data_IF_615125584397
#
_entry.id   IF_615125584397
#
_cell.length_a   1.000
_cell.length_b   1.000
_cell.length_c   1.000
_cell.angle_alpha   90.00
_cell.angle_beta   90.00
_cell.angle_gamma   90.00
#
_symmetry.space_group_name_H-M   'P 1'
#
loop_
_entity.id
_entity.type
_entity.pdbx_description
1 polymer ?
#
# COMPACT_ATOMS: atom_id res chain seq x y z
N UNK A 1 -5.18 -24.93 7.93
CA UNK A 1 -5.41 -23.55 6.74
C UNK A 1 -6.19 -22.67 7.31
N UNK A 2 -4.77 -21.32 7.37
CA UNK A 2 -5.45 -20.45 7.93
C UNK A 2 -6.20 -19.17 7.40
N UNK A 3 -5.53 -19.70 5.58
CA UNK A 3 -6.15 -19.22 4.46
C UNK A 3 -7.79 -18.96 4.85
N UNK A 4 -8.79 -18.25 4.44
CA UNK A 4 -9.69 -18.47 4.21
C UNK A 4 -10.41 -19.11 2.42
N UNK A 5 -10.97 -20.57 2.59
CA UNK A 5 -11.36 -21.13 0.96
C UNK A 5 -11.74 -20.34 0.10
N UNK A 6 -12.00 -19.06 0.22
CA UNK A 6 -12.68 -18.44 -0.73
C UNK A 6 -11.45 -17.06 -1.30
N UNK A 7 -10.17 -16.92 -0.49
CA UNK A 7 -9.45 -16.10 -0.83
C UNK A 7 -7.90 -17.58 -1.70
N UNK A 8 -8.27 -18.58 -1.83
CA UNK A 8 -7.20 -19.54 -2.21
C UNK A 8 -7.85 -19.53 -3.64
N UNK A 9 -8.98 -19.28 -4.52
CA UNK A 9 -9.23 -19.24 -5.54
C UNK A 9 -8.33 -18.20 -6.16
N UNK A 10 -8.62 -17.27 -5.89
CA UNK A 10 -8.17 -15.88 -6.49
C UNK A 10 -6.52 -15.92 -6.05
N UNK A 11 -5.55 -16.24 -5.14
CA UNK A 11 -4.48 -16.73 -4.90
C UNK A 11 -3.70 -17.96 -6.04
N UNK A 12 -4.58 -18.90 -5.87
CA UNK A 12 -4.20 -20.51 -6.76
C UNK A 12 -4.15 -19.98 -8.30
N UNK A 13 -5.32 -19.45 -8.32
CA UNK A 13 -5.35 -18.56 -10.33
C UNK A 13 -4.43 -17.67 -10.78
N UNK A 14 -3.34 -16.97 -9.87
CA UNK A 14 -2.28 -15.93 -10.53
C UNK A 14 -1.21 -16.81 -9.82
N UNK A 15 -0.67 -17.43 -8.87
CA UNK A 15 1.20 -17.78 -8.28
C UNK A 15 1.31 -18.67 -8.24
N UNK A 16 0.46 -19.43 -7.35
CA UNK A 16 1.18 -20.76 -6.32
C UNK A 16 -0.11 -21.77 -5.93
N UNK A 17 0.35 -22.68 -5.69
CA UNK A 17 -0.92 -23.93 -5.04
C UNK A 17 -0.78 -24.14 -3.43
N UNK A 18 0.28 -23.45 -2.87
CA UNK A 18 0.76 -23.43 -1.65
C UNK A 18 1.44 -21.55 -1.40
N UNK A 19 0.61 -20.64 -0.69
CA UNK A 19 1.01 -19.29 -1.00
C UNK A 19 1.35 -19.60 0.64
N UNK A 20 2.57 -18.85 0.55
CA UNK A 20 3.28 -18.20 2.31
C UNK A 20 2.49 -17.87 3.18
N UNK A 21 1.88 -18.06 4.37
CA UNK A 21 1.64 -17.21 5.43
C UNK A 21 2.64 -16.70 6.39
N UNK A 22 2.94 -15.45 6.81
CA UNK A 22 4.06 -15.30 7.47
C UNK A 22 3.50 -13.72 8.57
N UNK A 23 4.62 -13.45 8.63
CA UNK A 23 4.33 -11.92 9.61
C UNK A 23 3.72 -12.02 10.53
N UNK A 24 3.64 -12.71 11.70
CA UNK A 24 2.12 -12.28 12.36
C UNK A 24 2.59 -11.49 13.64
N UNK A 25 1.44 -9.97 13.62
CA UNK A 25 1.44 -9.46 14.20
C UNK A 25 0.18 -9.59 15.63
N UNK A 26 0.50 -9.28 16.33
CA UNK A 26 -1.11 -8.95 17.23
C UNK A 26 -1.34 -8.01 18.08
N UNK A 27 -2.39 -7.02 17.52
CA UNK A 27 -2.94 -5.89 18.76
C UNK A 27 -3.87 -6.43 19.83
N UNK A 28 -3.88 -5.38 20.52
CA UNK A 28 -5.44 -5.64 21.21
C UNK A 28 -6.26 -4.34 21.27
N UNK A 29 -7.52 -4.65 21.07
CA UNK A 29 -8.32 -3.26 20.69
C UNK A 29 -9.61 -3.32 21.17
N UNK A 30 -10.03 -2.82 22.39
CA UNK A 30 -11.16 -2.79 23.08
C UNK A 30 -11.65 -4.60 23.35
N UNK A 31 -10.77 -4.85 24.06
CA UNK A 31 -11.05 -6.24 24.81
C UNK A 31 -10.74 -7.71 23.32
N UNK A 32 -10.69 -7.25 22.68
CA UNK A 32 -10.23 -8.27 21.39
C UNK A 32 -9.05 -8.10 21.36
N UNK A 33 -8.66 -8.65 20.14
CA UNK A 33 -6.97 -9.97 20.24
C UNK A 33 -6.96 -9.93 18.49
N UNK A 34 -6.17 -9.05 17.68
CA UNK A 34 -6.27 -8.77 16.30
C UNK A 34 -4.61 -9.32 15.55
N UNK A 35 -4.98 -10.84 15.25
CA UNK A 35 -3.93 -11.50 14.90
C UNK A 35 -3.95 -11.31 13.45
N UNK A 36 -2.74 -9.90 12.87
CA UNK A 36 -2.66 -10.05 11.28
C UNK A 36 -1.71 -10.76 10.86
N UNK A 37 -1.48 -11.02 9.83
CA UNK A 37 -0.51 -12.46 8.88
C UNK A 37 -0.58 -11.92 7.43
N UNK A 38 0.22 -11.68 6.86
CA UNK A 38 0.57 -11.76 5.67
C UNK A 38 0.36 -12.94 4.82
N UNK A 39 0.16 -12.66 3.05
CA UNK A 39 0.08 -13.81 2.29
C UNK A 39 -0.12 -12.61 0.86
N UNK A 40 -0.04 -13.76 -0.41
CA UNK A 40 0.43 -15.21 -0.42
C UNK A 40 2.05 -14.81 -0.60
N UNK A 41 2.95 -13.59 -0.35
CA UNK A 41 4.42 -13.80 -0.45
C UNK A 41 4.91 -12.47 -1.25
N UNK A 42 6.03 -12.05 -1.18
CA UNK A 42 6.07 -10.09 -1.16
C UNK A 42 6.69 -10.39 -2.79
N UNK A 43 6.88 -11.24 -3.08
CA UNK A 43 7.15 -11.21 -4.86
C UNK A 43 6.00 -10.96 -5.93
N UNK A 44 5.02 -10.66 -4.95
CA UNK A 44 3.95 -10.70 -5.52
C UNK A 44 3.45 -9.08 -5.72
N UNK A 45 2.60 -8.98 -6.36
CA UNK A 45 1.83 -7.33 -6.09
C UNK A 45 0.46 -7.57 -5.11
N UNK A 46 0.03 -8.70 -5.27
CA UNK A 46 -1.54 -8.80 -4.45
C UNK A 46 -0.50 -9.55 -2.87
N UNK A 47 0.56 -9.30 -2.58
CA UNK A 47 0.60 -9.03 -1.52
C UNK A 47 0.20 -8.27 -0.57
N UNK A 48 -0.66 -9.06 0.63
CA UNK A 48 -1.66 -8.21 1.42
C UNK A 48 -1.87 -8.70 2.75
N UNK A 49 -1.82 -7.98 3.95
CA UNK A 49 -2.36 -8.05 5.22
C UNK A 49 -3.88 -8.87 5.27
N UNK A 50 -3.93 -9.80 6.14
CA UNK A 50 -5.16 -10.34 6.49
C UNK A 50 -4.96 -10.67 8.17
N UNK A 51 -6.55 -10.66 9.25
CA UNK A 51 -6.63 -10.26 10.09
C UNK A 51 -7.57 -11.60 11.24
N UNK A 52 -7.19 -11.98 11.87
CA UNK A 52 -7.91 -13.02 12.52
C UNK A 52 -8.61 -12.20 13.86
N UNK A 53 -9.56 -12.44 14.70
CA UNK A 53 -9.97 -11.91 15.84
C UNK A 53 -10.30 -12.48 16.75
N UNK A 54 -9.86 -12.37 17.68
CA UNK A 54 -10.84 -13.58 19.36
C UNK A 54 -10.78 -12.61 20.32
N UNK A 55 -11.37 -12.98 21.19
CA UNK A 55 -11.49 -12.84 23.11
C UNK A 55 -10.30 -12.98 23.75
N UNK A 56 -9.61 -13.78 23.01
CA UNK A 56 -8.55 -14.27 23.66
C UNK A 56 -7.12 -14.41 22.88
N UNK A 57 -5.68 -13.77 23.64
CA UNK A 57 -4.60 -14.06 22.94
C UNK A 57 -4.25 -15.81 22.67
N UNK A 58 -4.66 -16.37 22.79
CA UNK A 58 -4.72 -17.87 22.35
C UNK A 58 -5.90 -18.37 21.63
N UNK A 59 -6.69 -17.69 21.01
CA UNK A 59 -8.02 -18.13 20.82
C UNK A 59 -8.98 -18.65 21.22
N UNK A 60 -10.22 -19.26 20.44
CA UNK A 60 -10.23 -19.05 19.28
C UNK A 60 -10.01 -18.23 18.11
N UNK A 61 -9.46 -17.96 17.38
CA UNK A 61 -9.28 -16.93 16.47
C UNK A 61 -10.58 -17.02 15.33
N UNK A 62 -11.51 -15.87 15.21
CA UNK A 62 -12.17 -16.30 14.11
C UNK A 62 -11.92 -15.32 12.73
N UNK A 63 -11.73 -14.89 11.67
CA UNK A 63 -11.21 -14.58 10.16
C UNK A 63 -12.84 -13.52 10.55
N UNK A 64 -11.69 -12.06 10.49
CA UNK A 64 -12.37 -10.74 10.50
C UNK A 64 -13.37 -10.11 8.98
N UNK A 65 -14.54 -9.86 9.11
CA UNK A 65 -14.79 -9.47 7.75
C UNK A 65 -14.09 -8.66 7.20
N UNK A 66 -13.51 -7.88 7.23
CA UNK A 66 -12.84 -6.24 6.49
C UNK A 66 -11.22 -7.57 6.04
N UNK A 67 -11.42 -8.71 5.31
CA UNK A 67 -10.23 -9.12 4.56
C UNK A 67 -10.33 -9.26 2.91
N UNK A 68 -8.85 -8.77 2.51
CA UNK A 68 -7.72 -8.73 3.73
C UNK A 68 -8.24 -7.11 4.17
N UNK A 69 -7.37 -6.83 5.34
CA UNK A 69 -7.51 -5.55 5.46
C UNK A 69 -6.64 -4.76 5.46
N UNK A 70 -5.20 -4.90 4.89
CA UNK A 70 -4.34 -4.05 3.59
C UNK A 70 -4.35 -4.93 2.70
N UNK A 71 -4.71 -4.62 1.55
CA UNK A 71 -4.19 -4.65 0.44
C UNK A 71 -4.32 -3.49 -1.27
N UNK A 72 -3.15 -3.50 -1.47
CA UNK A 72 -2.86 -2.29 -2.60
C UNK A 72 -2.06 -3.13 -3.59
N UNK A 73 -2.66 -3.55 -4.65
CA UNK A 73 -2.37 -4.32 -5.51
C UNK A 73 -1.31 -3.43 -7.11
N UNK A 74 -1.66 -2.32 -7.41
CA UNK A 74 -1.57 -1.12 -8.20
C UNK A 74 -0.70 0.06 -7.35
N UNK A 75 -0.75 1.25 -8.43
CA UNK A 75 -0.39 2.52 -8.34
C UNK A 75 1.17 2.34 -7.68
N UNK A 76 1.78 3.48 -7.15
CA UNK A 76 2.89 3.47 -6.68
C UNK A 76 3.40 3.02 -5.92
N UNK A 77 3.43 2.62 -4.66
CA UNK A 77 3.40 1.61 -3.77
C UNK A 77 2.56 0.19 -3.65
N UNK A 78 2.72 -0.92 -4.50
CA UNK A 78 1.97 -2.11 -4.53
C UNK A 78 2.54 -2.96 -3.61
N UNK A 79 2.08 -3.61 -3.23
CA UNK A 79 2.03 -4.86 -2.35
C UNK A 79 1.01 -4.89 -0.94
N UNK A 80 1.80 -3.90 0.15
CA UNK A 80 1.06 -3.97 1.62
C UNK A 80 1.19 -5.12 2.18
N UNK A 81 2.22 -5.99 2.35
CA UNK A 81 1.85 -7.26 3.31
C UNK A 81 3.03 -7.14 4.71
N UNK A 82 3.33 -7.83 4.91
CA UNK A 82 4.13 -8.60 5.94
C UNK A 82 4.22 -6.94 7.29
N UNK A 83 3.12 -6.61 7.54
CA UNK A 83 3.34 -4.78 7.58
C UNK A 83 2.95 -5.68 9.70
N UNK A 84 2.50 -4.39 10.39
CA UNK A 84 2.20 -4.28 11.67
C UNK A 84 1.86 -2.89 11.65
N UNK A 85 0.73 -2.83 12.52
CA UNK A 85 0.11 -1.51 13.36
C UNK A 85 0.78 -0.96 14.40
N UNK A 86 0.83 0.31 14.26
CA UNK A 86 1.63 0.59 15.66
C UNK A 86 0.29 2.20 15.80
N UNK A 87 0.53 2.54 17.02
CA UNK A 87 0.00 3.52 17.72
C UNK A 87 0.75 5.15 18.24
N UNK A 88 0.89 5.94 17.27
CA UNK A 88 1.57 7.28 17.39
C UNK A 88 0.94 8.03 19.40
N UNK A 89 1.71 8.99 19.26
CA UNK A 89 1.73 9.39 20.49
C UNK A 89 0.71 10.14 20.94
N UNK A 90 -0.59 10.54 19.69
CA UNK A 90 -1.18 11.45 19.12
C UNK A 90 -2.37 10.84 19.22
N UNK A 91 -2.01 8.98 19.45
CA UNK A 91 -3.43 8.44 19.11
C UNK A 91 -3.98 7.51 17.88
N UNK A 92 -3.41 8.36 16.51
CA UNK A 92 -3.28 7.51 15.30
C UNK A 92 -2.47 6.28 15.51
N UNK A 93 -3.23 5.29 14.48
CA UNK A 93 -3.26 4.24 14.04
C UNK A 93 -2.68 4.28 12.69
N UNK A 94 -1.33 3.77 12.59
CA UNK A 94 -0.78 3.26 11.59
C UNK A 94 -0.36 2.11 11.28
N UNK A 95 -0.92 1.63 9.53
CA UNK A 95 0.12 0.42 9.57
C UNK A 95 1.16 0.53 8.32
N UNK A 96 2.13 0.08 8.78
CA UNK A 96 3.33 -0.45 7.87
C UNK A 96 3.60 -1.51 7.27
N UNK A 97 4.14 -1.87 6.20
CA UNK A 97 4.20 -2.54 5.44
C UNK A 97 5.44 -2.82 4.04
N UNK A 98 5.66 -3.44 3.69
CA UNK A 98 6.32 -3.72 2.19
C UNK A 98 5.89 -3.61 1.47
N UNK A 99 5.91 -2.67 0.77
CA UNK A 99 5.91 -2.34 -1.25
C UNK A 99 6.61 -3.12 -1.62
N UNK A 100 6.42 -3.30 -2.89
CA UNK A 100 7.53 -3.77 -3.99
C UNK A 100 7.80 -3.00 -4.75
N UNK A 101 9.25 -2.82 -5.16
CA UNK A 101 9.56 -2.11 -6.14
C UNK A 101 10.02 -2.76 -7.46
N UNK A 102 10.99 -4.13 -7.10
CA UNK A 102 11.22 -5.14 -7.71
C UNK A 102 11.70 -4.77 -9.83
N UNK A 103 12.69 -3.78 -9.18
CA UNK A 103 13.36 -2.61 -10.60
C UNK A 103 14.79 -3.72 -11.04
N UNK A 104 15.43 -3.85 -10.25
CA UNK A 104 16.95 -4.92 -9.75
C UNK A 104 16.55 -5.92 -9.25
N UNK A 105 15.36 -6.23 -8.33
CA UNK A 105 15.66 -7.83 -7.90
C UNK A 105 13.85 -7.98 -7.32
N UNK A 106 13.44 -9.48 -7.56
CA UNK A 106 11.95 -9.34 -7.48
C UNK A 106 11.80 -9.36 -6.04
N UNK A 107 12.85 -9.58 -4.98
CA UNK A 107 12.34 -9.12 -3.51
C UNK A 107 12.90 -7.80 -3.47
N UNK A 108 13.30 -6.76 -4.05
CA UNK A 108 13.65 -5.35 -3.79
C UNK A 108 12.08 -4.77 -3.80
N UNK A 109 12.34 -3.83 -1.93
CA UNK A 109 11.06 -3.67 -1.51
C UNK A 109 11.26 -2.48 -0.63
N UNK A 110 10.71 -1.79 -0.41
CA UNK A 110 10.63 -0.18 0.33
C UNK A 110 9.50 -0.63 1.40
N UNK A 111 9.90 0.18 2.56
CA UNK A 111 8.68 0.27 3.42
C UNK A 111 7.37 1.28 3.05
N UNK A 112 5.89 1.24 3.13
CA UNK A 112 4.82 1.40 2.81
C UNK A 112 4.42 1.95 4.27
N UNK A 113 3.57 3.36 4.37
CA UNK A 113 3.09 3.96 5.50
C UNK A 113 1.74 4.20 5.16
N UNK A 114 0.61 4.06 5.56
CA UNK A 114 -0.51 3.69 5.68
C UNK A 114 -1.38 4.33 7.16
N UNK A 115 -2.29 5.18 6.77
CA UNK A 115 -3.66 5.69 8.09
C UNK A 115 -4.71 4.34 8.54
N UNK A 116 -4.29 3.67 9.59
CA UNK A 116 -5.32 2.45 9.68
C UNK A 116 -5.99 2.65 11.24
N UNK A 117 -7.16 2.10 11.31
CA UNK A 117 -7.92 2.38 12.25
C UNK A 117 -8.68 1.18 12.46
N UNK A 118 -9.97 1.03 13.40
CA UNK A 118 -11.11 0.46 13.48
C UNK A 118 -12.03 1.19 13.28
N UNK A 119 -13.13 0.41 12.69
CA UNK A 119 -14.23 1.12 12.81
C UNK A 119 -15.13 1.30 13.39
N UNK A 120 -16.27 1.25 13.53
CA UNK A 120 -17.65 1.33 14.53
C UNK A 120 -17.89 0.16 14.92
N UNK A 121 -17.80 -0.99 13.74
CA UNK A 121 -18.08 -2.56 14.82
C UNK A 121 -16.72 -2.99 15.17
N UNK A 122 -15.67 -2.70 14.75
CA UNK A 122 -14.25 -3.18 15.62
C UNK A 122 -13.52 -3.27 14.79
N UNK A 123 -13.95 -3.47 13.26
CA UNK A 123 -13.27 -4.11 12.00
C UNK A 123 -11.70 -3.11 11.72
N UNK A 124 -10.74 -3.94 12.00
CA UNK A 124 -9.63 -3.33 11.93
C UNK A 124 -9.79 -2.54 10.01
N UNK A 125 -9.03 -1.83 9.49
CA UNK A 125 -9.28 -0.90 8.44
C UNK A 125 -7.64 -0.50 7.93
N UNK A 126 -7.25 -0.69 6.69
CA UNK A 126 -6.48 0.46 6.16
C UNK A 126 -6.63 1.22 5.32
N UNK A 127 -6.28 2.51 5.38
CA UNK A 127 -7.10 3.56 4.34
C UNK A 127 -6.20 3.57 3.19
N UNK A 128 -6.43 2.49 2.35
CA UNK A 128 -5.61 2.94 0.70
C UNK A 128 -6.77 3.16 0.01
N UNK A 129 -8.12 3.94 -0.05
CA UNK A 129 -9.17 3.88 -1.04
C UNK A 129 -8.90 4.87 -2.12
N UNK A 130 -8.20 5.57 -1.99
CA UNK A 130 -7.51 6.55 -3.09
C UNK A 130 -6.65 6.92 -3.47
N UNK A 131 -5.64 5.56 -3.82
CA UNK A 131 -4.04 5.29 -4.26
C UNK A 131 -3.42 6.25 -3.37
N UNK A 132 -2.63 6.21 -3.95
CA UNK A 132 -0.88 6.74 -2.92
C UNK A 132 -0.69 8.35 -2.76
N UNK A 133 -1.00 9.12 -1.50
CA UNK A 133 -0.53 10.19 -1.52
C UNK A 133 -0.26 10.57 -0.51
N UNK A 134 1.12 11.93 -0.11
CA UNK A 134 1.32 12.45 0.53
C UNK A 134 0.81 12.17 2.33
N UNK A 135 1.35 11.33 2.79
CA UNK A 135 0.04 11.94 4.38
C UNK A 135 0.85 12.50 5.26
N UNK A 136 0.02 13.55 6.15
CA UNK A 136 0.85 14.09 7.08
C UNK A 136 1.07 13.87 8.31
N UNK A 137 2.19 13.33 8.88
CA UNK A 137 2.54 13.33 10.36
C UNK A 137 2.38 14.10 11.21
N UNK A 138 0.83 14.19 11.93
CA UNK A 138 0.74 15.55 12.45
C UNK A 138 0.54 14.81 14.34
N UNK A 139 1.06 16.30 15.07
CA UNK A 139 0.73 15.88 16.58
C UNK A 139 -0.78 15.88 16.87
N UNK A 140 -1.36 15.96 16.18
CA UNK A 140 -2.87 15.84 16.28
C UNK A 140 -3.59 14.32 15.64
N UNK A 141 -4.19 13.42 16.85
CA UNK A 141 -5.08 13.28 16.50
C UNK A 141 -6.09 13.05 15.09
N UNK A 142 -6.26 12.57 14.00
CA UNK A 142 -7.15 12.86 12.92
C UNK A 142 -8.07 11.79 12.51
N UNK A 143 -8.89 11.74 11.92
CA UNK A 143 -10.04 10.42 11.16
C UNK A 143 -8.94 9.38 10.32
N UNK A 144 -8.40 8.78 10.68
CA UNK A 144 -8.19 7.45 9.82
C UNK A 144 -8.89 7.26 8.29
N UNK A 145 -9.75 7.70 8.01
CA UNK A 145 -11.00 7.64 6.98
C UNK A 145 -11.06 9.41 6.21
N UNK A 146 -9.99 10.18 7.11
CA UNK A 146 -10.00 11.48 6.11
C UNK A 146 -9.82 11.20 5.00
N UNK A 147 -10.10 12.04 3.99
CA UNK A 147 -9.98 12.18 2.29
C UNK A 147 -8.85 12.49 2.66
N UNK A 148 -7.91 12.15 1.08
CA UNK A 148 -6.36 12.57 1.09
C UNK A 148 -6.68 13.92 0.63
N UNK A 149 -5.64 15.10 1.39
CA UNK A 149 -5.48 16.51 1.19
C UNK A 149 -4.79 17.01 -0.19
N UNK A 150 -4.58 15.61 -0.78
CA UNK A 150 -3.44 16.04 -2.12
C UNK A 150 -3.66 15.06 -2.97
N UNK A 151 -3.96 15.78 -4.55
CA UNK A 151 -4.08 14.62 -5.29
C UNK A 151 -2.93 14.92 -6.31
N UNK A 152 -2.74 13.94 -6.99
CA UNK A 152 -1.51 13.47 -7.95
C UNK A 152 -2.02 14.18 -9.00
N UNK A 153 -1.61 15.59 -9.72
CA UNK A 153 -1.69 16.72 -10.55
C UNK A 153 -1.29 16.13 -12.17
N UNK A 154 0.02 15.18 -11.55
CA UNK A 154 1.03 14.90 -13.00
C UNK A 154 0.24 13.41 -13.61
N UNK A 155 -0.83 12.59 -12.82
CA UNK A 155 -1.23 11.03 -13.16
C UNK A 155 -1.67 11.11 -14.65
N UNK A 156 -0.73 10.68 -15.56
CA UNK A 156 -1.21 10.61 -17.15
C UNK A 156 -1.70 11.73 -17.90
N UNK A 157 -0.51 12.73 -17.66
CA UNK A 157 -0.77 14.00 -18.51
C UNK A 157 0.22 14.00 -19.26
N UNK A 158 0.34 15.28 -20.56
CA UNK A 158 1.06 15.53 -21.21
C UNK A 158 2.51 15.80 -20.80
N UNK A 159 3.03 14.97 -21.28
CA UNK A 159 4.81 15.35 -21.20
C UNK A 159 5.39 14.94 -22.47
N UNK A 160 6.62 16.11 -22.28
CA UNK A 160 7.21 16.30 -23.52
C UNK A 160 8.92 15.73 -22.81
N UNK A 161 9.83 15.93 -23.09
CA UNK A 161 11.55 15.36 -23.11
C UNK A 161 12.42 15.99 -24.16
N UNK A 162 13.83 16.38 -23.50
CA UNK A 162 14.86 16.97 -24.49
C UNK A 162 15.18 15.44 -25.13
N UNK A 163 15.34 14.46 -24.41
CA UNK A 163 15.59 13.14 -25.00
C UNK A 163 15.26 11.84 -24.10
N UNK A 164 15.37 10.63 -24.36
CA UNK A 164 14.70 9.61 -23.73
C UNK A 164 16.02 8.32 -24.17
N UNK A 165 16.13 7.27 -23.27
CA UNK A 165 16.50 6.20 -23.80
C UNK A 165 15.20 5.75 -24.25
N UNK A 166 15.95 4.10 -24.44
CA UNK A 166 14.79 3.18 -25.09
C UNK A 166 14.20 2.47 -23.97
N UNK A 167 12.86 2.29 -24.19
CA UNK A 167 12.44 1.81 -22.66
C UNK A 167 12.26 2.60 -21.68
N UNK A 168 12.35 3.81 -21.63
CA UNK A 168 12.72 4.96 -20.38
C UNK A 168 11.67 6.18 -20.77
N UNK A 169 11.00 6.03 -22.10
CA UNK A 169 9.90 7.11 -22.49
C UNK A 169 9.37 8.21 -21.32
N UNK A 170 9.18 9.48 -22.00
CA UNK A 170 8.47 10.55 -20.72
C UNK A 170 7.43 9.91 -19.87
N UNK A 171 6.54 9.43 -20.71
CA UNK A 171 4.89 8.94 -20.61
C UNK A 171 5.21 8.04 -18.55
N UNK A 172 6.39 7.24 -18.72
CA UNK A 172 6.85 6.43 -17.78
C UNK A 172 7.19 7.33 -16.71
N UNK A 173 7.61 8.86 -16.54
CA UNK A 173 7.42 9.42 -15.55
C UNK A 173 5.92 10.36 -14.64
N UNK A 174 4.91 9.74 -15.27
CA UNK A 174 3.69 10.16 -15.03
C UNK A 174 2.31 8.83 -14.81
N UNK A 175 3.10 7.22 -14.81
CA UNK A 175 1.76 6.40 -14.49
C UNK A 175 1.97 5.91 -13.47
N UNK A 176 2.58 6.20 -12.33
CA UNK A 176 1.98 5.98 -11.04
C UNK A 176 2.89 4.88 -10.81
N UNK A 177 4.02 4.24 -11.43
CA UNK A 177 3.96 2.89 -11.56
C UNK A 177 5.88 3.46 -10.52
N UNK A 178 5.95 2.64 -9.55
CA UNK A 178 7.44 3.01 -8.65
C UNK A 178 8.85 1.82 -9.54
N UNK A 179 7.75 1.42 -10.82
CA UNK A 179 8.76 0.44 -11.30
C UNK A 179 9.53 1.05 -12.51
N UNK A 180 8.36 1.92 -13.04
CA UNK A 180 8.51 2.66 -14.09
C UNK A 180 9.58 3.76 -13.87
N UNK A 181 10.55 4.33 -15.07
CA UNK A 181 11.06 6.11 -14.79
C UNK A 181 11.51 6.55 -16.10
N UNK A 182 11.06 7.56 -16.59
CA UNK A 182 12.13 8.42 -17.82
C UNK A 182 13.51 8.51 -17.51
N UNK A 183 14.15 8.41 -18.40
CA UNK A 183 16.06 8.30 -18.04
C UNK A 183 15.80 8.79 -19.71
N UNK A 184 16.85 10.39 -19.62
CA UNK A 184 17.31 11.42 -20.55
C UNK A 184 18.16 10.28 -21.33
N UNK A 185 18.23 10.39 -22.49
CA UNK A 185 19.66 9.98 -23.23
C UNK A 185 20.23 10.91 -23.15
N UNK A 186 20.71 12.27 -22.71
CA UNK A 186 21.48 13.12 -22.62
C UNK A 186 21.44 13.36 -21.07
N UNK A 187 22.97 14.29 -20.22
CA UNK A 187 23.22 14.65 -19.78
C UNK A 187 22.47 15.56 -18.83
N UNK A 188 22.23 16.49 -20.04
CA UNK A 188 21.33 18.17 -19.76
C UNK A 188 20.22 18.03 -19.79
N UNK A 189 19.42 16.66 -19.82
CA UNK A 189 17.68 16.27 -20.14
C UNK A 189 17.29 17.01 -19.31
N UNK A 190 15.78 18.02 -20.07
CA UNK A 190 14.83 17.83 -19.47
C UNK A 190 13.89 17.29 -19.43
N UNK A 191 12.17 17.33 -18.42
CA UNK A 191 11.04 16.97 -18.98
C UNK A 191 10.47 17.92 -18.17
N UNK A 192 9.05 17.61 -19.62
CA UNK A 192 8.38 19.40 -19.30
C UNK A 192 6.80 18.67 -19.24
N UNK A 193 5.95 18.62 -17.83
CA UNK A 193 4.85 18.34 -17.52
C UNK A 193 3.67 19.47 -18.39
N UNK A 194 2.66 19.21 -18.92
CA UNK A 194 1.77 20.14 -18.86
C UNK A 194 0.14 19.77 -18.24
N UNK A 195 0.23 19.90 -16.88
CA UNK A 195 -1.12 20.24 -16.83
C UNK A 195 -2.47 20.55 -17.03
N UNK A 196 -2.20 21.37 -18.20
CA UNK A 196 -3.33 21.34 -19.01
C UNK A 196 -4.67 23.10 -18.21
N UNK A 197 -4.11 23.48 -17.45
CA UNK A 197 -4.52 24.50 -16.17
C UNK A 197 -4.07 24.99 -15.29
N UNK A 198 -4.55 26.29 -14.54
CA UNK A 198 -3.81 26.41 -13.73
C UNK A 198 -3.91 25.87 -12.13
N UNK A 199 -3.14 25.02 -11.58
CA UNK A 199 -3.10 25.00 -9.97
C UNK A 199 -2.77 25.27 -9.30
N UNK A 200 -3.01 25.41 -7.66
CA UNK A 200 -1.88 25.49 -6.56
C UNK A 200 -1.25 24.03 -6.36
N UNK A 201 -0.15 24.30 -6.72
CA UNK A 201 1.11 22.82 -6.48
C UNK A 201 1.60 23.24 -5.62
N UNK A 202 1.58 22.60 -4.46
CA UNK A 202 1.86 22.17 -3.11
C UNK A 202 3.46 21.92 -2.50
N UNK A 203 3.53 20.38 -3.86
CA UNK A 203 4.67 19.81 -3.73
C UNK A 203 5.01 19.33 -5.16
N UNK A 204 6.34 18.93 -5.58
CA UNK A 204 6.87 18.63 -6.57
C UNK A 204 7.97 17.56 -6.35
#
# INVERSE_FOLDING_TARGET
DMLPKEMIPLVKGMFTEKPFIEGPWMDKYNGKYYLQYACPGAEYNVYADGVYVSGSPLGPFTLAENNPYSYHAGGFMPGAGHGSTMWDLSGNLWHTSTMRISVNHQFERRVGIWRAGFDADGELFCNQRYGDWPVAVSEKKTDAWENPQWYLLSYKKSVEASSYEKGKEPALAVDEDATTWWQSGTKDGWLKLDLQKEYDVRAI
#
